data_IF_238951375168
#
_entry.id   IF_238951375168
#
_cell.length_a   1.000
_cell.length_b   1.000
_cell.length_c   1.000
_cell.angle_alpha   90.00
_cell.angle_beta   90.00
_cell.angle_gamma   90.00
#
_symmetry.space_group_name_H-M   'P 1'
#
loop_
_entity.id
_entity.type
_entity.pdbx_description
1 polymer ?
#
# COMPACT_ATOMS: atom_id res chain seq x y z
N UNK A 1 4.01 4.31 3.17
CA UNK A 1 4.71 3.24 4.16
C UNK A 1 4.60 4.40 5.34
N UNK A 2 5.74 5.35 5.62
CA UNK A 2 5.82 6.44 6.55
C UNK A 2 4.67 6.81 7.93
N UNK A 3 4.24 7.30 6.27
CA UNK A 3 2.77 8.13 6.92
C UNK A 3 1.75 7.06 7.51
N UNK A 4 1.94 6.22 7.00
CA UNK A 4 1.10 4.80 7.86
C UNK A 4 1.25 4.44 9.29
N UNK A 5 2.73 4.19 8.81
CA UNK A 5 3.69 3.55 10.54
C UNK A 5 3.39 4.62 11.49
N UNK A 6 3.50 6.16 11.34
CA UNK A 6 3.54 7.02 12.41
C UNK A 6 1.60 7.34 12.34
N UNK A 7 1.05 6.62 11.85
CA UNK A 7 -0.39 7.25 11.92
C UNK A 7 -1.00 8.84 11.52
N UNK A 8 0.28 9.36 10.58
CA UNK A 8 0.06 10.91 10.48
C UNK A 8 -1.10 11.67 10.26
N UNK A 9 -2.06 10.87 9.15
CA UNK A 9 -3.40 11.31 9.15
C UNK A 9 -4.21 11.53 10.10
N UNK A 10 -4.06 10.66 10.95
CA UNK A 10 -5.27 10.56 12.28
C UNK A 10 -4.83 11.55 13.24
N UNK A 11 -2.85 11.95 13.23
CA UNK A 11 -2.55 12.68 14.28
C UNK A 11 -3.10 14.17 13.76
N UNK A 12 -2.49 14.52 12.55
CA UNK A 12 -3.11 15.09 12.24
C UNK A 12 -4.15 16.08 12.01
N UNK A 13 -5.25 15.23 11.96
CA UNK A 13 -7.05 15.00 12.35
C UNK A 13 -6.96 15.39 13.58
N UNK A 14 -6.47 14.68 14.44
CA UNK A 14 -6.41 15.51 16.17
C UNK A 14 -6.36 16.46 16.50
N UNK A 15 -4.81 17.34 16.23
CA UNK A 15 -4.55 18.23 15.83
C UNK A 15 -5.73 19.82 15.80
N UNK A 16 -6.03 19.27 14.38
CA UNK A 16 -7.28 20.26 13.66
C UNK A 16 -8.50 20.33 14.46
N UNK A 17 -8.83 19.10 15.52
CA UNK A 17 -9.74 19.21 16.28
C UNK A 17 -9.51 19.58 17.76
N UNK A 18 -8.60 20.22 17.95
CA UNK A 18 -7.98 20.37 19.18
C UNK A 18 -7.61 19.46 20.11
N UNK A 19 -7.39 18.55 19.69
CA UNK A 19 -6.88 17.61 20.57
C UNK A 19 -5.47 16.89 20.60
N UNK A 20 -4.29 17.73 22.20
CA UNK A 20 -3.20 17.89 22.08
C UNK A 20 -2.62 16.62 23.11
N UNK A 21 -3.44 15.74 23.04
CA UNK A 21 -2.76 14.68 24.38
C UNK A 21 -1.49 14.02 23.65
N UNK A 22 -1.01 13.73 22.18
CA UNK A 22 -0.22 13.63 21.83
C UNK A 22 1.27 14.29 22.41
N UNK A 23 1.26 15.62 22.47
CA UNK A 23 2.39 16.05 22.96
C UNK A 23 2.86 15.92 24.28
N UNK A 24 1.77 15.03 25.03
CA UNK A 24 2.32 14.58 26.37
C UNK A 24 2.66 13.01 26.54
N UNK A 25 2.83 12.04 27.31
CA UNK A 25 3.53 11.37 27.71
C UNK A 25 2.15 10.25 27.43
N UNK A 26 0.69 10.28 27.57
CA UNK A 26 -0.61 9.92 27.31
C UNK A 26 -1.16 9.74 25.69
N UNK A 27 0.22 8.85 25.03
CA UNK A 27 0.45 8.19 23.72
C UNK A 27 -0.69 7.58 23.37
N UNK A 28 -2.40 8.39 23.03
CA UNK A 28 -3.41 7.78 22.59
C UNK A 28 -2.97 7.13 20.64
N UNK A 29 -2.32 7.26 20.31
CA UNK A 29 -1.84 7.03 18.82
C UNK A 29 -0.55 6.21 18.72
N UNK A 30 -0.33 5.37 18.48
CA UNK A 30 0.76 4.09 18.13
C UNK A 30 1.90 4.57 16.88
N UNK A 31 3.06 4.68 17.27
CA UNK A 31 4.15 4.69 16.12
C UNK A 31 4.66 3.27 16.05
N UNK A 32 4.89 2.77 15.02
CA UNK A 32 5.18 1.70 14.37
C UNK A 32 6.42 2.09 13.82
N UNK A 33 7.44 1.32 13.98
CA UNK A 33 9.14 1.61 13.28
C UNK A 33 8.42 0.43 12.14
N UNK A 34 9.61 0.93 11.43
CA UNK A 34 9.44 0.10 10.09
C UNK A 34 10.74 -0.75 10.02
N UNK A 35 11.74 -0.65 10.98
CA UNK A 35 12.60 -1.25 10.70
C UNK A 35 12.67 -2.64 11.32
N UNK A 36 13.16 -4.19 10.99
CA UNK A 36 12.79 -5.08 10.68
C UNK A 36 11.28 -5.87 10.46
N UNK A 37 10.56 -4.78 10.06
CA UNK A 37 9.38 -5.20 9.44
C UNK A 37 9.41 -5.54 7.99
N UNK A 38 8.08 -6.94 7.81
CA UNK A 38 8.45 -6.80 6.56
C UNK A 38 7.45 -6.14 5.52
N UNK A 39 8.07 -6.39 4.59
CA UNK A 39 7.42 -5.37 3.36
C UNK A 39 7.23 -6.62 1.78
N UNK A 40 5.97 -6.60 1.80
CA UNK A 40 5.59 -7.84 0.83
C UNK A 40 5.44 -7.05 -0.34
N UNK A 41 5.90 -7.35 -1.47
CA UNK A 41 5.85 -6.68 -2.77
C UNK A 41 4.81 -8.05 -3.67
N UNK A 42 3.82 -7.04 -4.29
CA UNK A 42 3.44 -7.75 -5.22
C UNK A 42 3.86 -7.18 -6.54
N UNK A 43 4.50 -8.06 -7.45
CA UNK A 43 5.15 -7.24 -8.46
C UNK A 43 6.56 -6.61 -8.64
N UNK A 44 7.54 -7.62 -8.52
CA UNK A 44 8.93 -7.04 -8.39
C UNK A 44 9.94 -6.66 -9.83
N UNK A 45 8.29 -5.95 -10.65
CA UNK A 45 9.45 -5.12 -11.85
C UNK A 45 9.90 -4.16 -11.92
N UNK A 46 9.92 -3.24 -12.80
CA UNK A 46 10.86 -1.59 -12.60
C UNK A 46 10.57 -0.91 -11.13
N UNK A 47 8.78 -0.44 -11.14
CA UNK A 47 8.87 -0.01 -9.91
C UNK A 47 9.20 -0.68 -8.83
N UNK A 48 8.68 -1.91 -8.46
CA UNK A 48 8.77 -2.96 -7.53
C UNK A 48 10.02 -3.05 -6.56
N UNK A 49 11.46 -2.86 -7.88
CA UNK A 49 12.68 -3.12 -7.41
C UNK A 49 12.54 -1.78 -7.14
N UNK A 50 12.75 -0.25 -7.05
CA UNK A 50 12.77 0.80 -6.93
C UNK A 50 12.52 0.88 -5.53
N UNK A 51 11.10 0.10 -5.26
CA UNK A 51 10.31 0.54 -3.58
C UNK A 51 11.51 -0.44 -2.93
N UNK A 52 11.77 -1.87 -3.54
CA UNK A 52 12.53 -2.73 -2.49
C UNK A 52 14.00 -1.90 -2.33
N UNK A 53 14.52 -1.24 -3.04
CA UNK A 53 15.72 -0.90 -2.66
C UNK A 53 15.57 0.29 -1.47
N UNK A 54 14.91 1.32 -1.61
CA UNK A 54 14.48 2.02 -0.45
C UNK A 54 13.85 1.60 0.35
N UNK A 55 13.26 0.33 0.45
CA UNK A 55 13.06 -0.14 1.63
C UNK A 55 13.81 -0.93 2.54
N UNK A 56 14.55 -1.88 1.78
CA UNK A 56 16.21 -2.50 2.38
C UNK A 56 16.70 -1.19 3.15
N UNK A 57 16.96 0.02 2.55
CA UNK A 57 17.89 1.08 2.71
C UNK A 57 17.31 1.57 4.55
N UNK A 58 16.12 1.61 5.15
CA UNK A 58 15.35 1.05 5.92
C UNK A 58 15.00 0.12 6.42
N UNK A 59 16.48 -0.75 6.54
CA UNK A 59 16.23 -2.33 7.39
C UNK A 59 14.68 -2.82 7.58
N UNK A 60 13.94 -3.19 5.80
CA UNK A 60 13.18 -3.63 6.32
C UNK A 60 13.32 -5.64 5.21
N UNK A 61 12.87 -6.26 5.65
CA UNK A 61 12.61 -7.51 5.44
C UNK A 61 11.65 -7.30 4.16
N UNK A 62 12.30 -8.03 2.98
CA UNK A 62 11.67 -8.27 1.96
C UNK A 62 11.14 -9.50 1.05
N UNK A 63 9.63 -9.56 1.26
CA UNK A 63 9.00 -11.11 0.48
C UNK A 63 8.65 -10.18 -0.85
N UNK A 64 8.89 -10.74 -1.59
CA UNK A 64 7.89 -10.81 -3.27
C UNK A 64 7.24 -11.83 -4.08
N UNK A 65 6.42 -11.25 -4.63
CA UNK A 65 5.65 -12.57 -5.58
C UNK A 65 5.71 -11.89 -6.55
N UNK A 66 5.73 -12.63 -7.88
CA UNK A 66 5.66 -12.39 -8.98
C UNK A 66 5.25 -13.54 -9.87
N UNK A 67 4.72 -13.56 -11.32
CA UNK A 67 3.84 -14.27 -11.83
C UNK A 67 4.64 -15.87 -12.37
N UNK A 68 6.23 -15.25 -12.36
CA UNK A 68 7.06 -15.83 -13.04
C UNK A 68 8.06 -16.49 -11.55
N UNK A 69 8.01 -17.38 -11.03
CA UNK A 69 8.69 -17.63 -9.93
C UNK A 69 10.56 -17.18 -10.23
N UNK A 70 11.35 -16.88 -9.24
CA UNK A 70 12.42 -16.44 -9.01
C UNK A 70 13.17 -16.94 -7.87
N UNK A 71 14.48 -17.09 -7.68
CA UNK A 71 16.04 -17.69 -6.88
C UNK A 71 15.23 -16.20 -6.13
N UNK A 72 16.09 -16.71 -4.67
CA UNK A 72 15.94 -15.46 -3.66
C UNK A 72 17.60 -14.99 -4.24
N UNK A 73 17.49 -13.69 -4.51
CA UNK A 73 18.19 -12.77 -4.50
C UNK A 73 18.18 -11.22 -3.87
N UNK A 74 19.68 -10.93 -3.57
CA UNK A 74 20.06 -9.47 -3.54
C UNK A 74 18.73 -9.26 -2.03
N UNK A 75 18.87 -10.18 -1.20
CA UNK A 75 18.29 -9.81 0.07
C UNK A 75 16.44 -9.36 -0.05
N UNK A 76 16.05 -10.44 -0.86
CA UNK A 76 14.83 -10.31 -1.50
C UNK A 76 14.30 -11.77 -1.35
N UNK A 77 13.40 -11.89 -0.60
CA UNK A 77 12.92 -13.75 -0.81
C UNK A 77 11.64 -13.51 -1.47
N UNK A 78 11.62 -14.73 -2.45
CA UNK A 78 10.60 -14.75 -3.45
C UNK A 78 9.61 -16.03 -2.76
N UNK A 79 8.34 -15.65 -2.36
CA UNK A 79 7.52 -16.80 -2.20
C UNK A 79 5.96 -16.62 -3.01
N UNK A 80 5.01 -17.47 -2.57
CA UNK A 80 3.77 -17.71 -3.31
C UNK A 80 3.30 -16.72 -2.53
N UNK A 81 1.72 -16.12 -3.09
CA UNK A 81 1.14 -15.03 -2.72
C UNK A 81 0.35 -14.95 -1.00
N UNK A 82 0.29 -16.70 -0.53
CA UNK A 82 -0.18 -16.54 0.28
C UNK A 82 1.02 -16.30 1.69
N UNK A 83 2.25 -16.70 1.47
CA UNK A 83 3.05 -16.68 2.32
C UNK A 83 3.11 -15.29 2.38
N UNK A 84 3.24 -14.71 1.52
CA UNK A 84 3.15 -13.29 1.61
C UNK A 84 2.77 -12.21 2.16
N UNK A 85 1.53 -12.72 1.69
CA UNK A 85 0.00 -12.11 2.73
C UNK A 85 0.42 -12.47 4.21
N UNK A 86 0.06 -13.65 4.96
CA UNK A 86 0.39 -14.33 5.89
C UNK A 86 1.41 -13.11 6.97
N UNK A 87 3.01 -13.23 6.22
CA UNK A 87 4.10 -12.69 6.49
C UNK A 87 4.48 -11.15 6.09
N UNK A 88 3.67 -10.58 5.56
CA UNK A 88 3.77 -9.41 5.72
C UNK A 88 3.25 -8.44 6.62
N UNK A 89 4.19 -7.00 7.25
CA UNK A 89 3.47 -6.34 7.44
C UNK A 89 3.05 -4.94 7.05
N UNK A 90 3.52 -5.11 5.94
CA UNK A 90 3.44 -3.91 4.83
C UNK A 90 2.86 -5.11 3.53
N UNK A 91 2.18 -4.78 2.53
CA UNK A 91 1.73 -5.03 1.60
C UNK A 91 1.88 -4.33 0.46
N UNK A 92 2.74 -4.03 -0.93
CA UNK A 92 2.53 -3.12 -1.31
C UNK A 92 2.49 -3.83 -3.28
N UNK A 93 1.42 -2.94 -3.93
CA UNK A 93 0.93 -3.29 -5.41
C UNK A 93 2.37 -2.88 -6.27
N UNK A 94 2.26 -3.76 -7.26
CA UNK A 94 3.38 -3.28 -8.40
C UNK A 94 2.92 -4.07 -9.23
N UNK A 95 2.13 -4.67 -9.72
CA UNK A 95 1.80 -5.89 -10.43
C UNK A 95 0.81 -5.16 -11.81
N UNK A 96 0.94 -5.42 -13.21
CA UNK A 96 -0.21 -4.63 -13.79
C UNK A 96 -1.40 -5.40 -13.73
N UNK A 97 -2.39 -4.93 -14.10
CA UNK A 97 -4.16 -5.11 -14.10
C UNK A 97 -4.39 -6.02 -15.38
N UNK A 98 -4.42 -7.52 -15.21
CA UNK A 98 -4.57 -8.60 -16.22
C UNK A 98 -6.17 -8.97 -15.52
N UNK A 99 -6.39 -10.09 -16.40
CA UNK A 99 -7.72 -10.92 -16.01
C UNK A 99 -7.51 -11.99 -14.68
N UNK A 100 -6.45 -12.25 -14.34
CA UNK A 100 -5.52 -12.77 -13.67
C UNK A 100 -5.48 -12.14 -12.26
N UNK A 101 -4.58 -10.53 -12.32
CA UNK A 101 -4.89 -10.22 -11.21
C UNK A 101 -6.04 -8.76 -10.61
N UNK A 102 -7.13 -9.07 -12.01
CA UNK A 102 -8.20 -7.94 -11.30
C UNK A 102 -8.89 -8.31 -10.27
N UNK A 103 -9.01 -7.73 -9.00
CA UNK A 103 -9.37 -7.88 -7.27
C UNK A 103 -8.30 -9.26 -6.75
N UNK A 104 -7.32 -9.07 -7.13
CA UNK A 104 -6.05 -9.83 -6.33
C UNK A 104 -6.26 -9.87 -5.08
N UNK A 105 -6.54 -8.87 -4.52
CA UNK A 105 -6.66 -8.36 -2.91
C UNK A 105 -8.37 -8.32 -3.17
N UNK A 106 -8.37 -9.18 -2.38
CA UNK A 106 -10.00 -9.46 -2.02
C UNK A 106 -10.89 -10.19 -0.57
N UNK A 107 -11.88 -10.37 -0.19
CA UNK A 107 -12.23 -10.82 0.89
C UNK A 107 -11.21 -11.62 1.27
N UNK A 108 -11.34 -13.25 0.80
CA UNK A 108 -10.12 -13.86 0.74
C UNK A 108 -9.02 -13.91 0.82
N UNK A 109 -8.04 -12.78 0.18
CA UNK A 109 -6.76 -12.55 0.29
C UNK A 109 -6.46 -11.78 1.56
N UNK A 110 -7.34 -10.34 1.79
CA UNK A 110 -7.44 -9.57 2.62
C UNK A 110 -7.66 -10.39 4.09
N UNK A 111 -8.18 -11.54 4.23
CA UNK A 111 -8.10 -12.68 5.34
C UNK A 111 -6.62 -13.33 6.09
N UNK A 112 -6.38 -13.38 4.39
CA UNK A 112 -4.85 -13.85 5.23
C UNK A 112 -4.13 -12.80 5.88
N UNK A 113 -4.07 -11.29 5.63
CA UNK A 113 -2.90 -10.38 5.76
C UNK A 113 -3.32 -10.39 7.57
N UNK A 114 -2.27 -10.38 8.09
CA UNK A 114 -2.12 -10.12 9.36
C UNK A 114 -2.60 -8.65 10.04
N UNK A 115 -3.60 -9.02 11.59
CA UNK A 115 -4.60 -8.21 11.48
C UNK A 115 -3.87 -5.97 12.10
N UNK A 116 -2.11 -6.34 11.84
CA UNK A 116 -1.64 -5.37 11.59
C UNK A 116 -1.21 -5.11 10.41
N UNK A 117 -1.47 -5.46 9.45
CA UNK A 117 -0.89 -5.25 8.11
C UNK A 117 -1.22 -3.70 7.68
N UNK A 118 -0.63 -3.56 7.02
CA UNK A 118 -1.17 -2.16 5.88
C UNK A 118 -1.06 -2.50 4.17
N UNK A 119 -2.34 -2.05 3.38
CA UNK A 119 -1.70 -2.32 1.97
C UNK A 119 -2.10 -0.81 1.86
N UNK A 120 -1.11 -1.23 0.49
CA UNK A 120 -0.71 -0.01 -0.02
C UNK A 120 -0.66 -0.21 -1.92
N UNK A 121 -1.46 1.22 -1.97
CA UNK A 121 -2.05 0.35 -3.58
C UNK A 121 -1.51 1.38 -4.61
N UNK A 122 -0.57 2.07 -4.85
CA UNK A 122 0.19 3.11 -5.82
C UNK A 122 -0.14 2.15 -7.25
N UNK A 123 -0.86 1.34 -8.01
CA UNK A 123 -0.87 0.82 -8.86
C UNK A 123 -1.97 0.86 -9.78
N UNK A 124 -3.01 0.07 -10.09
CA UNK A 124 -4.32 0.57 -10.12
C UNK A 124 -5.12 0.10 -9.51
N UNK A 125 -6.13 1.00 -9.30
CA UNK A 125 -7.31 0.36 -8.39
C UNK A 125 -7.99 -0.43 -8.66
N UNK A 126 -8.54 -1.53 -9.79
CA UNK A 126 -9.45 -2.61 -9.57
C UNK A 126 -7.99 -3.98 -9.21
N UNK A 127 -7.43 -3.77 -8.85
CA UNK A 127 -6.62 -4.54 -8.18
C UNK A 127 -6.85 -5.25 -7.18
N UNK A 128 -7.83 -4.10 -6.14
CA UNK A 128 -8.29 -4.26 -5.40
C UNK A 128 -9.91 -4.50 -5.29
N UNK A 129 -10.61 -5.42 -4.95
CA UNK A 129 -12.04 -5.37 -4.79
C UNK A 129 -12.57 -4.35 -3.76
N UNK A 130 -12.74 -3.16 -3.96
CA UNK A 130 -12.86 -1.90 -3.03
C UNK A 130 -13.92 -2.07 -1.69
N UNK A 131 -15.10 -2.72 -2.47
CA UNK A 131 -16.14 -3.17 -1.56
C UNK A 131 -15.26 -4.16 -0.25
N UNK A 132 -14.73 -5.04 -0.37
CA UNK A 132 -13.99 -6.05 0.28
C UNK A 132 -13.23 -5.34 1.43
N UNK A 133 -12.10 -4.81 0.98
CA UNK A 133 -11.55 -3.59 1.41
C UNK A 133 -12.02 -2.70 2.58
N UNK A 134 -13.59 -1.95 1.68
CA UNK A 134 -13.94 -1.12 3.11
C UNK A 134 -14.28 -2.13 4.00
N UNK A 135 -15.27 -3.08 3.82
CA UNK A 135 -15.29 -3.73 4.81
C UNK A 135 -14.11 -4.25 6.07
N UNK A 136 -12.78 -4.78 5.64
CA UNK A 136 -12.02 -5.22 6.25
C UNK A 136 -11.26 -4.31 7.14
N UNK A 137 -11.38 -2.78 6.32
CA UNK A 137 -10.83 -1.94 7.11
C UNK A 137 -12.03 -1.32 8.34
N UNK A 138 -13.09 -1.62 8.40
CA UNK A 138 -14.41 -1.01 9.07
C UNK A 138 -13.73 -2.37 10.32
N UNK A 139 -14.25 -3.51 10.19
CA UNK A 139 -14.06 -4.37 10.87
C UNK A 139 -12.41 -5.16 11.37
N UNK A 140 -11.41 -4.24 11.26
CA UNK A 140 -10.27 -4.57 11.81
C UNK A 140 -9.45 -6.02 11.24
N UNK A 141 -10.05 -6.33 10.12
CA UNK A 141 -9.30 -7.12 9.41
C UNK A 141 -7.77 -6.96 9.34
N UNK A 142 -7.68 -5.66 8.51
CA UNK A 142 -6.05 -5.15 8.24
C UNK A 142 -6.51 -3.71 9.71
N UNK A 143 -5.23 -3.07 9.69
CA UNK A 143 -4.96 -1.92 10.33
C UNK A 143 -5.48 -0.80 9.33
N UNK A 144 -4.82 -0.98 8.17
CA UNK A 144 -5.25 0.56 7.34
C UNK A 144 -4.58 0.21 6.11
N UNK A 145 -4.99 1.15 4.86
CA UNK A 145 -4.61 1.31 3.72
C UNK A 145 -4.23 2.47 3.44
N UNK A 146 -3.02 2.74 2.17
CA UNK A 146 -2.29 3.90 1.28
C UNK A 146 -3.04 3.72 0.27
N UNK A 147 -3.60 4.36 -0.52
CA UNK A 147 -4.59 4.46 -1.75
C UNK A 147 -4.41 5.83 -2.43
N UNK A 148 -3.45 5.80 -3.83
CA UNK A 148 -3.23 6.82 -4.66
C UNK A 148 -4.24 6.72 -6.07
N UNK A 149 -4.56 5.56 -5.75
CA UNK A 149 -6.04 4.66 -6.95
C UNK A 149 -6.92 4.08 -6.23
N UNK A 150 -8.42 4.07 -6.99
CA UNK A 150 -9.64 3.72 -6.60
C UNK A 150 -9.98 3.09 -7.70
N UNK A 151 -11.08 2.06 -7.48
CA UNK A 151 -10.86 1.17 -8.41
C UNK A 151 -12.38 1.80 -9.06
N UNK A 152 -12.92 2.98 -9.03
CA UNK A 152 -13.96 4.19 -9.79
C UNK A 152 -13.25 5.31 -9.15
N UNK A 153 -12.53 6.26 -10.56
CA UNK A 153 -11.52 7.38 -10.65
C UNK A 153 -12.70 8.31 -11.61
N UNK A 154 -13.19 9.60 -11.41
CA UNK A 154 -13.32 9.82 -9.82
C UNK A 154 -14.33 9.35 -8.87
N UNK A 155 -13.90 8.79 -7.94
CA UNK A 155 -14.77 8.18 -7.07
C UNK A 155 -15.84 8.55 -6.76
N UNK A 156 -16.73 8.43 -5.92
CA UNK A 156 -18.21 8.96 -6.02
C UNK A 156 -17.92 9.53 -4.53
N UNK A 157 -18.64 11.01 -3.97
CA UNK A 157 -18.46 11.86 -2.94
C UNK A 157 -18.57 10.99 -2.08
N UNK A 158 -19.64 9.80 -1.50
CA UNK A 158 -20.40 9.50 -0.37
C UNK A 158 -19.28 8.31 -0.52
N UNK A 159 -17.92 7.84 -0.97
CA UNK A 159 -16.87 6.81 -0.68
C UNK A 159 -17.01 6.80 0.59
N UNK A 160 -16.97 5.76 1.26
CA UNK A 160 -16.64 5.52 2.94
C UNK A 160 -15.33 5.77 3.63
N UNK A 161 -14.12 5.56 2.29
CA UNK A 161 -12.72 5.71 2.53
C UNK A 161 -12.44 7.11 2.34
N UNK A 162 -13.08 8.18 2.36
CA UNK A 162 -13.04 9.59 2.28
C UNK A 162 -13.34 10.19 3.89
N UNK A 163 -13.66 9.09 4.70
CA UNK A 163 -13.76 9.59 5.91
C UNK A 163 -13.51 8.78 6.92
N UNK A 164 -12.07 7.18 6.80
CA UNK A 164 -12.04 6.42 7.74
C UNK A 164 -10.80 7.10 8.23
N UNK A 165 -10.44 6.80 9.51
CA UNK A 165 -9.09 7.52 9.97
C UNK A 165 -7.78 6.68 9.84
N UNK A 166 -8.13 5.30 9.57
CA UNK A 166 -6.97 4.42 9.26
C UNK A 166 -6.74 4.27 7.60
N UNK A 167 -7.18 4.97 6.48
CA UNK A 167 -6.62 4.89 5.92
C UNK A 167 -6.35 6.27 4.95
N UNK A 168 -5.14 6.70 4.06
CA UNK A 168 -4.15 7.77 3.29
C UNK A 168 -4.49 7.61 1.96
N UNK A 169 -5.92 8.47 1.61
CA UNK A 169 -5.70 8.44 0.22
C UNK A 169 -5.25 9.53 -0.21
N UNK A 170 -4.82 9.41 -1.97
CA UNK A 170 -4.45 10.81 -2.48
C UNK A 170 -4.63 10.66 -3.73
N UNK A 171 -4.94 11.57 -4.73
CA UNK A 171 -5.76 11.95 -6.23
C UNK A 171 -4.95 11.67 -7.00
N UNK A 172 -4.67 10.34 -7.43
CA UNK A 172 -3.84 9.77 -8.37
C UNK A 172 -2.58 10.74 -8.95
N UNK A 173 -1.69 10.69 -8.09
CA UNK A 173 -1.07 11.67 -7.82
C UNK A 173 0.95 11.12 -8.38
N UNK A 174 1.30 10.35 -7.85
CA UNK A 174 2.12 9.46 -7.99
C UNK A 174 2.88 9.57 -9.44
N UNK A 175 2.26 9.49 -10.41
CA UNK A 175 2.84 10.26 -12.13
C UNK A 175 2.80 11.35 -12.21
N UNK A 176 2.47 12.46 -11.27
CA UNK A 176 2.33 14.06 -11.54
C UNK A 176 3.50 14.74 -11.01
N UNK A 177 4.51 14.12 -10.92
CA UNK A 177 5.87 15.05 -10.42
C UNK A 177 5.87 15.86 -11.56
N UNK A 178 6.62 17.12 -11.16
CA UNK A 178 6.88 18.11 -12.02
C UNK A 178 8.13 17.42 -13.25
N UNK A 179 9.23 17.32 -12.52
CA UNK A 179 10.32 16.93 -13.17
C UNK A 179 9.90 15.59 -13.86
N UNK A 180 9.15 15.02 -13.45
CA UNK A 180 9.33 13.20 -14.07
C UNK A 180 7.83 13.51 -15.61
N UNK A 181 7.44 14.43 -15.29
CA UNK A 181 6.27 14.96 -16.76
C UNK A 181 7.24 15.75 -17.57
N UNK A 182 8.30 16.27 -17.35
CA UNK A 182 10.02 17.09 -18.17
C UNK A 182 10.31 16.28 -18.76
N UNK A 183 11.01 14.77 -18.11
CA UNK A 183 11.52 13.61 -18.80
C UNK A 183 10.97 13.08 -20.24
N UNK A 184 11.57 13.01 -20.88
CA UNK A 184 11.15 12.35 -22.22
C UNK A 184 10.77 10.66 -22.38
N UNK A 185 9.38 10.28 -21.78
CA UNK A 185 9.44 9.30 -21.10
C UNK A 185 9.22 8.51 -22.88
N UNK A 186 10.43 7.04 -23.12
CA UNK A 186 10.53 6.38 -24.21
C UNK A 186 8.91 5.71 -24.17
N UNK A 187 8.79 5.53 -25.27
CA UNK A 187 7.27 5.45 -25.28
C UNK A 187 6.47 3.72 -24.91
N UNK A 188 7.17 3.06 -24.66
CA UNK A 188 7.10 1.85 -24.29
C UNK A 188 6.29 2.06 -22.81
N UNK A 189 6.62 3.32 -21.99
CA UNK A 189 5.99 3.67 -20.75
C UNK A 189 4.55 3.83 -20.48
N UNK A 190 4.08 4.94 -21.61
CA UNK A 190 2.92 5.20 -21.69
C UNK A 190 1.88 3.90 -22.05
N UNK A 191 1.67 3.31 -22.90
CA UNK A 191 1.29 2.07 -23.51
C UNK A 191 0.38 1.46 -21.60
N UNK A 192 1.09 1.15 -20.68
CA UNK A 192 0.49 0.71 -20.20
C UNK A 192 -0.84 0.99 -18.58
N UNK A 193 -0.63 2.67 -19.12
CA UNK A 193 -1.68 3.02 -18.30
C UNK A 193 -3.20 3.67 -19.50
N UNK A 194 -3.45 2.96 -20.36
CA UNK A 194 -4.59 2.79 -21.67
C UNK A 194 -5.11 1.29 -21.30
#
# INVERSE_FOLDING_TARGET
>A
ILNLSSSMQLQMKMLTRGCHDNFTKNLQVSHVEVNNKVLGIIGAGNIGREVIKIAQAMDMKILAHTRTFREDADGVHYVDLPTLLRESDYVSLHCPLTPETRHLINRETLSMMKPTAFLINTSLGALVDEPALIEALKTGVIAGAGLDVQETEPPLPENPLYTMDNVILTPHMGWKGLETRKRPVSYTHLRAHE
#
